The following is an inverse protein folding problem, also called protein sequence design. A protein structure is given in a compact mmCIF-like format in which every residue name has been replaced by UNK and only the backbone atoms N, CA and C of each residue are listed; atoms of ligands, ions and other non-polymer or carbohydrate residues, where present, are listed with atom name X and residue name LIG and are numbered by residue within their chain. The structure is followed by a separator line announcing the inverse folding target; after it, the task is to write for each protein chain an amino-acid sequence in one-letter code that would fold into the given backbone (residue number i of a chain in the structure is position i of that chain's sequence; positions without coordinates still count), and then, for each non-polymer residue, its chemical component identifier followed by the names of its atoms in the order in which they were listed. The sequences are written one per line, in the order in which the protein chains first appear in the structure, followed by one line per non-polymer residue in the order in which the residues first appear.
data_IF_038152815072
#
_entry.id   IF_038152815072
#
_cell.length_a   1.000
_cell.length_b   1.000
_cell.length_c   1.000
_cell.angle_alpha   90.00
_cell.angle_beta   90.00
_cell.angle_gamma   90.00
#
_symmetry.space_group_name_H-M   'P 1'
#
loop_
_entity.id
_entity.type
_entity.pdbx_description
1 polymer ?
#
# COMPACT_ATOMS: atom_id res chain seq x y z
N UNK A 1 60.18 -4.44 -19.24
CA UNK A 1 58.98 -4.08 -18.48
C UNK A 1 57.90 -4.43 -19.30
N UNK A 2 57.10 -5.38 -18.57
CA UNK A 2 56.18 -6.14 -19.14
C UNK A 2 55.19 -5.56 -18.40
N UNK A 3 54.06 -4.14 -19.51
CA UNK A 3 53.09 -4.11 -19.37
C UNK A 3 51.60 -4.90 -18.64
N UNK A 4 51.42 -5.14 -17.72
CA UNK A 4 49.75 -5.58 -17.23
C UNK A 4 48.66 -5.33 -17.70
N UNK A 5 47.98 -6.44 -18.08
CA UNK A 5 46.68 -5.40 -18.95
C UNK A 5 46.06 -4.61 -17.86
N UNK A 6 45.76 -3.80 -18.11
CA UNK A 6 44.36 -3.05 -17.32
C UNK A 6 42.92 -4.04 -17.33
N UNK A 7 42.59 -4.48 -16.17
CA UNK A 7 41.14 -5.06 -16.13
C UNK A 7 40.11 -3.53 -16.10
N UNK A 8 39.14 -3.44 -17.55
CA UNK A 8 38.54 -2.47 -17.19
C UNK A 8 37.57 -2.46 -15.83
N UNK A 9 37.64 -1.95 -14.91
CA UNK A 9 36.45 -1.22 -13.83
C UNK A 9 35.16 -1.35 -14.65
N UNK A 10 34.61 -2.01 -14.52
CA UNK A 10 33.06 -1.68 -14.46
C UNK A 10 32.62 -1.20 -13.39
N UNK A 11 32.44 0.38 -13.06
CA UNK A 11 31.78 0.76 -12.22
C UNK A 11 30.13 0.84 -12.87
N UNK A 12 29.48 1.13 -11.40
CA UNK A 12 27.89 1.51 -11.58
C UNK A 12 27.58 1.83 -12.45
N UNK A 13 28.49 3.12 -13.33
CA UNK A 13 28.04 3.98 -14.24
C UNK A 13 27.66 3.65 -15.30
N UNK A 14 28.73 2.08 -15.70
CA UNK A 14 28.26 1.68 -17.25
C UNK A 14 27.17 0.92 -17.56
N UNK A 15 25.78 0.95 -16.18
CA UNK A 15 24.58 0.25 -16.63
C UNK A 15 23.58 0.88 -16.55
N UNK A 16 23.42 2.73 -16.39
CA UNK A 16 22.74 3.30 -16.63
C UNK A 16 22.65 3.65 -17.89
N UNK A 17 21.29 3.43 -18.49
CA UNK A 17 21.29 3.90 -20.21
C UNK A 17 20.97 5.72 -19.80
N UNK A 18 21.42 6.36 -20.99
CA UNK A 18 21.88 7.87 -21.10
C UNK A 18 20.08 8.33 -20.59
N UNK A 19 20.13 9.53 -19.94
CA UNK A 19 19.40 9.92 -19.47
C UNK A 19 18.23 10.36 -21.26
N UNK A 20 18.46 10.18 -21.96
CA UNK A 20 17.26 10.29 -23.45
C UNK A 20 16.97 8.89 -23.87
N UNK A 21 17.55 7.92 -23.15
CA UNK A 21 17.29 6.37 -23.64
C UNK A 21 16.48 5.90 -22.88
N UNK A 22 16.06 6.86 -22.03
CA UNK A 22 15.06 6.00 -20.66
C UNK A 22 13.58 6.25 -21.07
N UNK A 23 12.59 5.34 -21.17
CA UNK A 23 11.04 5.79 -21.59
C UNK A 23 10.62 6.91 -20.81
N UNK A 24 9.39 7.42 -21.28
CA UNK A 24 9.06 8.64 -20.67
C UNK A 24 7.62 7.76 -20.23
N UNK A 25 7.21 7.94 -19.02
CA UNK A 25 6.58 7.59 -17.87
C UNK A 25 5.19 8.42 -18.18
N UNK A 26 4.16 8.44 -18.81
CA UNK A 26 3.15 9.40 -18.70
C UNK A 26 2.54 9.56 -17.05
N UNK A 27 1.71 10.60 -16.56
CA UNK A 27 1.16 11.21 -15.13
C UNK A 27 0.09 10.03 -15.59
N UNK A 28 -0.97 10.17 -16.60
CA UNK A 28 -1.73 9.61 -16.13
C UNK A 28 -2.06 8.00 -15.36
N UNK A 29 -0.40 7.19 -16.38
CA UNK A 29 -0.51 5.58 -15.89
C UNK A 29 -0.56 5.65 -14.45
N UNK A 30 0.42 6.81 -13.74
CA UNK A 30 0.29 6.68 -12.27
C UNK A 30 -1.30 6.81 -11.28
N UNK A 31 -1.83 7.29 -12.26
CA UNK A 31 -3.27 7.87 -11.56
C UNK A 31 -4.25 6.54 -12.09
N UNK A 32 -3.67 5.84 -13.03
CA UNK A 32 -4.74 4.53 -13.54
C UNK A 32 -4.54 3.59 -12.66
N UNK A 33 -3.23 3.99 -12.50
CA UNK A 33 -2.10 2.50 -11.22
C UNK A 33 -2.84 2.68 -9.67
N UNK A 34 -2.69 3.86 -9.18
CA UNK A 34 -3.33 3.94 -8.09
C UNK A 34 -4.71 3.75 -7.94
N UNK A 35 -5.87 4.12 -8.91
CA UNK A 35 -7.07 4.27 -9.08
C UNK A 35 -7.32 2.29 -8.86
N UNK A 36 -6.48 1.71 -9.81
CA UNK A 36 -6.53 0.12 -9.76
C UNK A 36 -6.47 -0.45 -8.61
N UNK A 37 -5.88 -0.07 -7.77
CA UNK A 37 -4.98 -0.24 -6.89
C UNK A 37 -6.03 -0.30 -5.50
N UNK A 38 -6.61 1.00 -5.74
CA UNK A 38 -7.64 1.49 -4.43
C UNK A 38 -8.59 0.28 -4.74
N UNK A 39 -9.22 0.24 -5.81
CA UNK A 39 -10.47 -0.99 -6.35
C UNK A 39 -10.04 -2.01 -5.90
N UNK A 40 -8.80 -2.75 -6.34
CA UNK A 40 -8.68 -3.97 -6.15
C UNK A 40 -8.49 -4.01 -4.09
N UNK A 41 -8.00 -3.03 -3.43
CA UNK A 41 -8.03 -2.95 -1.81
C UNK A 41 -8.98 -2.67 -1.64
N UNK A 42 -9.93 -2.41 -1.96
CA UNK A 42 -11.60 -2.06 -1.51
C UNK A 42 -12.23 -3.45 -1.75
N UNK A 43 -12.19 -4.43 -2.94
CA UNK A 43 -12.53 -5.57 -3.06
C UNK A 43 -11.98 -6.56 -2.42
N UNK A 44 -10.61 -6.51 -1.57
CA UNK A 44 -10.42 -7.37 -0.83
C UNK A 44 -11.00 -7.47 0.62
N UNK A 45 -10.77 -5.92 1.23
CA UNK A 45 -11.64 -5.45 2.50
C UNK A 45 -13.25 -6.70 2.66
N UNK A 46 -13.63 -6.02 1.46
CA UNK A 46 -15.18 -6.41 1.52
C UNK A 46 -15.22 -7.62 0.88
N UNK A 47 -14.02 -8.60 0.09
CA UNK A 47 -14.49 -10.13 0.23
C UNK A 47 -13.85 -10.97 1.68
N UNK A 48 -12.62 -10.33 2.43
CA UNK A 48 -11.95 -10.66 3.59
C UNK A 48 -12.98 -10.55 4.66
N UNK A 49 -13.82 -9.57 4.86
CA UNK A 49 -14.77 -9.23 6.09
C UNK A 49 -16.10 -9.66 5.41
N UNK A 50 -16.41 -10.03 4.49
CA UNK A 50 -17.33 -11.21 4.46
C UNK A 50 -16.96 -12.85 4.84
N UNK A 51 -15.86 -13.04 4.16
CA UNK A 51 -15.35 -14.38 4.20
C UNK A 51 -15.22 -14.26 6.22
N UNK A 52 -14.71 -13.28 7.28
CA UNK A 52 -14.37 -13.76 8.41
C UNK A 52 -15.40 -13.38 8.66
N UNK A 53 -16.37 -12.73 8.54
CA UNK A 53 -17.52 -12.86 9.39
C UNK A 53 -18.18 -13.72 9.24
N UNK A 54 -18.61 -14.87 8.21
CA UNK A 54 -19.28 -15.62 7.84
C UNK A 54 -18.99 -16.69 8.37
N UNK A 55 -17.48 -17.54 7.78
CA UNK A 55 -16.94 -18.40 8.24
C UNK A 55 -16.24 -18.65 9.98
N UNK A 56 -15.61 -17.44 10.14
CA UNK A 56 -15.03 -17.62 11.14
C UNK A 56 -15.94 -17.15 12.34
N UNK A 57 -16.42 -15.91 12.18
CA UNK A 57 -17.45 -15.15 12.97
C UNK A 57 -18.33 -16.19 14.43
N UNK A 58 -18.71 -17.32 13.54
CA UNK A 58 -19.56 -18.21 14.37
C UNK A 58 -18.54 -18.93 15.40
N UNK A 59 -17.35 -19.28 15.07
CA UNK A 59 -16.27 -20.03 16.31
C UNK A 59 -16.14 -18.45 17.40
N UNK A 60 -16.39 -17.35 17.60
CA UNK A 60 -16.51 -16.64 18.20
C UNK A 60 -17.54 -15.90 18.42
N UNK A 61 -18.93 -16.90 18.28
CA UNK A 61 -20.02 -16.67 18.54
C UNK A 61 -20.62 -15.47 17.86
N UNK A 62 -20.04 -15.11 17.05
CA UNK A 62 -20.67 -14.20 15.85
C UNK A 62 -22.01 -14.53 15.10
N UNK A 63 -23.07 -14.57 15.14
CA UNK A 63 -23.79 -15.59 14.50
C UNK A 63 -24.86 -14.02 13.86
N UNK A 64 -24.21 -13.90 12.49
CA UNK A 64 -25.36 -13.25 11.39
C UNK A 64 -25.70 -14.32 9.96
N UNK A 65 -26.47 -13.69 10.06
CA UNK A 65 -27.39 -14.16 8.49
C UNK A 65 -26.41 -13.85 7.52
N UNK A 66 -26.14 -14.54 5.98
CA UNK A 66 -25.62 -14.15 4.84
C UNK A 66 -25.43 -12.41 4.65
N UNK A 67 -27.44 -12.33 4.94
CA UNK A 67 -27.28 -10.48 4.49
C UNK A 67 -26.73 -9.93 5.30
N UNK A 68 -26.79 -9.92 6.54
CA UNK A 68 -25.87 -9.08 7.87
C UNK A 68 -24.46 -8.98 7.57
N UNK A 69 -23.90 -9.86 7.36
CA UNK A 69 -22.69 -10.23 6.37
C UNK A 69 -22.35 -9.51 5.86
N UNK A 70 -23.43 -9.46 4.59
CA UNK A 70 -22.92 -8.36 3.19
C UNK A 70 -23.38 -7.28 3.95
N UNK A 71 -23.78 -6.42 4.46
CA UNK A 71 -24.07 -5.25 4.88
C UNK A 71 -23.09 -5.14 5.88
N UNK A 72 -22.32 -5.63 6.95
CA UNK A 72 -21.44 -5.58 7.62
C UNK A 72 -20.52 -4.94 6.80
N UNK A 73 -19.75 -5.83 5.72
CA UNK A 73 -18.56 -6.16 4.98
C UNK A 73 -18.65 -5.24 3.84
N UNK A 74 -19.68 -4.56 3.18
CA UNK A 74 -20.54 -3.39 2.54
C UNK A 74 -19.81 -2.18 3.30
N UNK A 75 -20.27 -1.99 4.60
CA UNK A 75 -19.69 -0.83 5.64
C UNK A 75 -18.23 -0.37 6.08
N UNK A 76 -18.28 -1.91 6.49
CA UNK A 76 -16.27 -1.62 6.44
C UNK A 76 -15.70 -1.23 5.40
N UNK A 77 -15.91 -1.50 4.22
CA UNK A 77 -15.41 -1.79 2.74
C UNK A 77 -15.28 0.22 2.56
N UNK A 78 -16.09 0.63 2.74
CA UNK A 78 -16.66 1.97 2.00
C UNK A 78 -16.16 3.06 3.10
N UNK A 79 -16.45 2.59 4.62
CA UNK A 79 -16.09 3.59 5.60
C UNK A 79 -14.64 3.49 5.22
N UNK A 80 -14.01 2.38 5.71
CA UNK A 80 -12.26 1.89 5.02
C UNK A 80 -11.64 3.18 4.52
N UNK A 81 -12.28 3.50 3.41
CA UNK A 81 -12.28 4.11 1.91
C UNK A 81 -11.70 5.84 2.14
N UNK A 82 -13.08 6.44 3.02
CA UNK A 82 -13.08 7.72 3.31
C UNK A 82 -12.23 7.79 4.76
N UNK A 83 -12.07 7.04 5.91
CA UNK A 83 -11.08 6.78 6.94
C UNK A 83 -10.00 6.89 6.55
N UNK A 84 -9.14 5.61 5.15
CA UNK A 84 -7.84 5.94 5.45
C UNK A 84 -7.71 7.13 4.70
N UNK A 85 -8.37 7.55 3.88
CA UNK A 85 -8.05 9.15 3.10
C UNK A 85 -7.35 10.45 3.97
N UNK A 86 -8.91 10.29 5.10
CA UNK A 86 -8.36 11.24 6.40
C UNK A 86 -7.14 10.85 7.02
N UNK A 87 -7.03 9.85 7.41
CA UNK A 87 -5.80 9.28 8.22
C UNK A 87 -4.36 9.63 7.37
N UNK A 88 -4.19 9.51 6.04
CA UNK A 88 -3.12 9.46 5.16
C UNK A 88 -3.10 11.02 5.01
N UNK A 89 -4.12 11.88 5.33
CA UNK A 89 -3.87 13.57 4.83
C UNK A 89 -3.24 13.69 6.49
N UNK A 90 -3.55 13.45 7.39
CA UNK A 90 -2.98 13.72 8.88
C UNK A 90 -1.72 13.65 8.67
N UNK A 91 -1.51 12.24 8.66
CA UNK A 91 -0.49 11.32 8.64
C UNK A 91 1.01 12.33 8.02
N UNK A 92 0.16 12.75 6.59
CA UNK A 92 1.26 13.81 5.82
C UNK A 92 1.47 14.74 6.63
N UNK A 93 0.36 15.49 7.21
CA UNK A 93 0.75 17.12 7.46
C UNK A 93 1.21 16.66 9.00
N UNK A 94 1.83 15.67 9.56
CA UNK A 94 2.36 15.21 10.71
C UNK A 94 3.67 15.09 10.79
N UNK A 95 3.83 14.34 9.74
CA UNK A 95 5.72 13.93 8.95
C UNK A 95 5.52 15.25 8.09
N UNK A 96 5.08 16.51 7.52
CA UNK A 96 5.51 17.60 7.09
C UNK A 96 6.15 18.54 8.15
N UNK A 97 5.69 18.11 9.23
CA UNK A 97 6.16 19.05 10.42
C UNK A 97 6.78 18.44 11.18
N UNK A 98 7.33 17.32 11.18
CA UNK A 98 8.58 16.55 11.59
C UNK A 98 9.58 16.57 10.89
N UNK A 99 10.84 17.26 11.32
CA UNK A 99 11.95 17.54 9.98
C UNK A 99 12.89 16.24 9.90
N UNK A 100 12.83 15.41 10.78
CA UNK A 100 13.91 14.51 11.07
C UNK A 100 14.26 13.62 9.90
N UNK A 101 15.44 13.14 9.51
CA UNK A 101 15.87 13.12 8.54
C UNK A 101 15.08 13.71 7.16
N UNK A 102 15.47 14.83 6.82
CA UNK A 102 15.21 15.46 5.80
C UNK A 102 16.45 16.56 5.67
N UNK A 103 16.66 16.78 4.57
CA UNK A 103 17.98 17.54 3.75
C UNK A 103 17.18 18.69 3.15
N UNK A 104 18.02 19.73 2.91
CA UNK A 104 17.67 20.79 1.64
C UNK A 104 18.69 20.70 0.87
N UNK A 105 18.85 20.20 -0.25
CA UNK A 105 19.82 20.70 -1.32
C UNK A 105 19.34 21.68 -2.83
N UNK A 106 19.51 22.66 -2.44
CA UNK A 106 19.50 23.79 -3.36
C UNK A 106 17.65 24.22 -3.24
N UNK A 107 17.22 24.16 -3.98
CA UNK A 107 15.62 24.36 -3.84
C UNK A 107 14.65 23.29 -4.24
N UNK A 108 15.58 21.96 -3.60
CA UNK A 108 14.50 20.78 -3.32
C UNK A 108 14.77 20.07 -1.89
N UNK A 109 13.66 19.34 -1.18
CA UNK A 109 13.86 18.85 -0.37
C UNK A 109 13.65 17.32 -0.61
N UNK A 110 15.37 16.38 -0.02
CA UNK A 110 14.96 15.08 0.14
C UNK A 110 15.18 14.60 1.49
N UNK A 111 14.57 13.49 1.16
CA UNK A 111 14.30 12.52 2.40
C UNK A 111 15.14 11.08 2.38
N UNK A 112 15.67 11.12 3.71
CA UNK A 112 16.08 9.77 3.94
C UNK A 112 15.45 8.69 3.63
N UNK A 113 16.38 7.11 3.32
CA UNK A 113 15.64 6.19 3.76
C UNK A 113 15.24 5.66 4.91
N UNK A 114 15.65 5.79 5.62
CA UNK A 114 15.16 5.83 7.01
C UNK A 114 13.48 6.28 7.21
N UNK A 115 13.88 7.98 7.01
CA UNK A 115 12.43 8.55 7.11
C UNK A 115 10.96 7.87 6.53
N UNK A 116 11.62 7.72 5.50
CA UNK A 116 10.33 6.99 4.04
C UNK A 116 9.96 5.83 4.81
N UNK A 117 11.21 5.04 5.31
CA UNK A 117 10.52 3.39 6.06
C UNK A 117 9.53 3.45 7.17
N UNK A 118 10.59 4.34 7.97
CA UNK A 118 9.26 5.04 9.49
C UNK A 118 8.15 5.47 9.19
N UNK A 119 8.02 6.17 8.24
CA UNK A 119 6.62 6.95 7.55
C UNK A 119 5.55 5.59 6.77
N UNK A 120 6.36 4.73 6.50
CA UNK A 120 5.60 4.02 5.60
C UNK A 120 5.21 2.92 6.76
N UNK A 121 5.82 2.17 7.07
CA UNK A 121 5.45 1.43 8.85
C UNK A 121 4.75 2.25 9.60
N UNK A 122 4.49 3.31 9.65
CA UNK A 122 3.91 4.15 10.61
C UNK A 122 2.52 4.21 10.10
N UNK A 123 2.39 4.61 8.78
CA UNK A 123 0.93 4.37 8.19
C UNK A 123 0.51 3.54 7.73
N UNK A 124 1.17 2.21 7.56
CA UNK A 124 0.92 0.72 7.59
C UNK A 124 -0.14 0.43 9.30
N UNK A 125 0.56 0.75 10.02
CA UNK A 125 -0.22 0.37 11.54
C UNK A 125 -1.11 1.13 11.98
N UNK A 126 -1.40 2.23 11.54
CA UNK A 126 -2.44 3.61 11.50
C UNK A 126 -3.79 2.78 10.72
N UNK A 127 -3.14 2.16 9.41
CA UNK A 127 -4.06 1.58 8.29
C UNK A 127 -4.80 0.22 9.10
N UNK A 128 -4.02 -0.67 10.00
CA UNK A 128 -4.42 -1.29 10.36
C UNK A 128 -5.27 -1.83 11.24
N UNK A 129 -4.90 -0.66 12.41
CA UNK A 129 -5.78 -0.10 13.54
C UNK A 129 -7.10 0.01 12.92
N UNK A 130 -6.99 1.05 11.97
CA UNK A 130 -8.27 1.39 11.33
C UNK A 130 -9.70 0.71 11.10
N UNK A 131 -8.99 -0.56 10.39
CA UNK A 131 -9.72 -1.59 10.02
C UNK A 131 -10.15 -2.28 10.77
N UNK A 132 -9.03 -2.90 11.86
CA UNK A 132 -9.63 -3.54 13.18
C UNK A 132 -10.84 -2.70 13.62
N UNK A 133 -10.50 -1.51 14.18
CA UNK A 133 -11.72 -0.59 14.82
C UNK A 133 -12.94 -0.48 13.95
N UNK A 134 -12.54 -0.60 12.61
CA UNK A 134 -13.90 -0.29 11.88
C UNK A 134 -15.06 -1.95 12.05
N UNK A 135 -13.83 -2.91 11.69
CA UNK A 135 -14.26 -4.01 11.81
C UNK A 135 -15.41 -4.54 13.36
N UNK A 136 -14.50 -4.10 14.42
CA UNK A 136 -15.36 -4.34 15.59
C UNK A 136 -16.10 -3.82 16.12
N UNK A 137 -16.21 -2.35 15.14
CA UNK A 137 -17.40 -1.42 15.61
C UNK A 137 -18.81 -2.13 14.56
N UNK A 138 -18.87 -2.87 13.58
CA UNK A 138 -19.55 -2.74 13.00
C UNK A 138 -20.37 -4.54 12.69
N UNK A 139 -19.19 -5.27 13.93
CA UNK A 139 -19.34 -6.98 14.36
C UNK A 139 -19.65 -6.58 15.53
N UNK A 140 -19.41 -6.28 16.17
CA UNK A 140 -19.24 -6.20 17.53
C UNK A 140 -18.34 -7.00 18.55
N UNK A 141 -18.20 -7.95 17.77
CA UNK A 141 -16.44 -9.00 18.05
C UNK A 141 -15.13 -8.66 17.83
N UNK A 142 -14.42 -8.36 18.45
CA UNK A 142 -12.92 -8.30 18.51
C UNK A 142 -12.19 -8.90 18.13
N UNK A 143 -12.55 -10.34 17.89
CA UNK A 143 -11.98 -11.81 17.91
C UNK A 143 -11.97 -11.92 16.59
N UNK A 144 -12.74 -11.42 15.63
CA UNK A 144 -13.33 -11.45 14.50
C UNK A 144 -12.64 -10.48 13.59
N UNK A 145 -12.58 -8.93 14.66
CA UNK A 145 -11.84 -7.90 13.88
C UNK A 145 -10.28 -7.90 14.07
N UNK A 146 -9.87 -8.45 14.71
CA UNK A 146 -8.78 -8.86 14.89
C UNK A 146 -8.06 -9.76 13.73
N UNK A 147 -8.85 -11.02 13.86
CA UNK A 147 -9.03 -12.24 12.45
C UNK A 147 -8.87 -11.42 10.72
N UNK A 148 -9.97 -10.29 10.67
CA UNK A 148 -10.06 -9.37 9.55
C UNK A 148 -8.43 -8.86 9.32
N UNK A 149 -8.19 -7.63 10.06
CA UNK A 149 -6.86 -7.11 9.76
C UNK A 149 -5.79 -7.33 10.14
N UNK A 150 -5.81 -8.94 10.83
CA UNK A 150 -4.32 -9.43 10.70
C UNK A 150 -4.37 -10.40 9.69
N UNK A 151 -5.23 -11.02 8.95
CA UNK A 151 -5.23 -11.49 7.35
C UNK A 151 -5.18 -10.45 6.36
N UNK A 152 -5.74 -9.42 6.63
CA UNK A 152 -6.03 -7.87 5.68
C UNK A 152 -3.81 -7.86 5.16
N UNK A 153 -3.30 -7.10 6.28
CA UNK A 153 -1.92 -7.23 5.86
C UNK A 153 -1.35 -8.44 4.95
N UNK A 154 -1.74 -9.77 5.03
CA UNK A 154 -1.02 -10.49 4.68
C UNK A 154 -1.55 -10.90 2.71
N UNK A 155 -2.63 -10.21 2.57
CA UNK A 155 -3.76 -10.69 1.65
C UNK A 155 -3.02 -9.10 0.83
N UNK A 156 -3.45 -7.90 1.27
CA UNK A 156 -2.91 -6.57 0.81
C UNK A 156 -1.38 -6.48 0.42
N UNK A 157 -0.20 -7.32 1.26
CA UNK A 157 0.91 -7.50 0.52
C UNK A 157 0.99 -8.28 -1.14
N UNK A 158 0.44 -9.68 -0.77
CA UNK A 158 0.19 -10.54 -1.72
C UNK A 158 -0.16 -9.70 -3.27
N UNK A 159 -1.38 -9.18 -2.65
CA UNK A 159 -2.37 -8.37 -4.16
C UNK A 159 -1.74 -7.15 -4.48
N UNK A 160 -0.75 -6.22 -3.62
CA UNK A 160 0.19 -5.07 -4.28
C UNK A 160 1.23 -6.41 -4.96
N UNK A 161 2.02 -7.09 -4.73
CA UNK A 161 2.93 -7.47 -5.12
C UNK A 161 2.39 -8.19 -7.00
N UNK A 162 1.39 -8.63 -6.92
CA UNK A 162 0.75 -9.17 -8.18
C UNK A 162 0.32 -7.89 -8.87
N UNK A 163 -0.51 -6.98 -8.67
CA UNK A 163 -0.95 -5.71 -9.04
C UNK A 163 0.42 -4.86 -9.63
N UNK A 164 1.48 -4.66 -9.07
CA UNK A 164 2.79 -4.53 -9.19
C UNK A 164 3.03 -5.04 -10.28
N UNK A 165 3.40 -6.18 -10.48
CA UNK A 165 3.83 -7.60 -11.62
C UNK A 165 3.10 -7.36 -12.62
N UNK A 166 1.39 -6.97 -12.28
CA UNK A 166 0.84 -6.55 -13.86
C UNK A 166 1.01 -5.83 -14.54
N UNK A 167 1.12 -4.36 -13.40
CA UNK A 167 1.20 -3.23 -14.11
C UNK A 167 2.45 -3.17 -14.49
N UNK A 168 3.32 -3.86 -14.33
CA UNK A 168 5.07 -3.71 -14.97
C UNK A 168 5.22 -4.44 -16.68
N UNK A 169 4.41 -5.08 -16.66
CA UNK A 169 4.09 -6.16 -18.00
C UNK A 169 3.35 -5.14 -18.93
N UNK A 170 2.60 -4.37 -18.70
CA UNK A 170 1.73 -3.43 -19.32
C UNK A 170 2.51 -2.27 -19.82
N UNK A 171 2.17 -2.54 -21.43
CA UNK A 171 3.24 -1.09 -22.15
C UNK A 171 2.25 0.21 -22.03
N UNK A 172 1.16 0.59 -21.52
CA UNK A 172 0.31 1.57 -21.59
C UNK A 172 1.07 2.88 -20.68
N UNK A 173 1.01 3.28 -21.28
CA UNK A 173 1.22 5.11 -21.19
C UNK A 173 2.90 5.31 -20.82
N UNK A 174 3.47 4.07 -21.84
CA UNK A 174 5.62 4.47 -21.33
C UNK A 174 5.08 4.72 -23.11
N UNK A 175 6.14 5.71 -23.43
CA UNK A 175 6.21 5.96 -24.84
C UNK A 175 7.56 6.01 -24.76
N UNK A 176 8.29 5.42 -26.26
CA UNK A 176 9.63 5.50 -26.16
C UNK A 176 10.38 6.47 -27.30
#
# INVERSE_FOLDING_TARGET
MKDKPQVPVFGPETLALAPADQPEIKPWRSIAKAISWRAVGSLDTLLLSYLMITYIGPYFGLEQSPGEAVKAATYIAITEIVTKILFYYFHERFWAWVQWGTSVEGNKRKESLRRTATKTFTFRTIATLDTIMLAWFFTGSIETALSIGGLEIFTKLMLYFLHERIWARLPFGIVH
#
